data_IF_403423651016
#
_entry.id   IF_403423651016
#
_cell.length_a   1.000
_cell.length_b   1.000
_cell.length_c   1.000
_cell.angle_alpha   90.00
_cell.angle_beta   90.00
_cell.angle_gamma   90.00
#
_symmetry.space_group_name_H-M   'P 1'
#
loop_
_entity.id
_entity.type
_entity.pdbx_description
1 polymer ?
#
# COMPACT_ATOMS: atom_id res chain seq x y z
N UNK A 1 -37.14 6.13 -20.41
CA UNK A 1 -36.49 5.49 -19.04
C UNK A 1 -35.83 6.39 -18.78
N UNK A 2 -35.25 7.10 -17.69
CA UNK A 2 -33.22 7.38 -17.72
C UNK A 2 -31.94 6.45 -17.68
N UNK A 3 -31.62 6.37 -18.77
CA UNK A 3 -30.22 5.56 -18.76
C UNK A 3 -29.00 5.70 -17.95
N UNK A 4 -28.55 4.80 -17.50
CA UNK A 4 -26.96 5.48 -16.54
C UNK A 4 -26.05 4.86 -17.19
N UNK A 5 -24.90 5.45 -17.32
CA UNK A 5 -23.94 5.05 -18.26
C UNK A 5 -22.72 4.22 -17.20
N UNK A 6 -21.78 3.54 -18.00
CA UNK A 6 -21.06 2.60 -16.87
C UNK A 6 -20.30 3.64 -15.65
N UNK A 7 -20.16 4.99 -15.81
CA UNK A 7 -19.68 5.76 -14.77
C UNK A 7 -21.09 6.10 -13.41
N UNK A 8 -22.16 5.43 -13.42
CA UNK A 8 -23.29 5.68 -12.39
C UNK A 8 -23.84 7.33 -12.48
N UNK A 9 -23.73 7.33 -13.90
CA UNK A 9 -24.37 8.76 -13.71
C UNK A 9 -25.26 8.73 -15.57
N UNK A 10 -26.51 9.68 -15.00
CA UNK A 10 -27.19 9.72 -16.25
C UNK A 10 -26.32 10.06 -17.54
N UNK A 11 -26.83 9.32 -18.30
CA UNK A 11 -25.49 9.51 -19.47
C UNK A 11 -25.73 11.10 -19.99
N UNK A 12 -26.82 11.73 -20.50
CA UNK A 12 -26.69 13.22 -20.68
C UNK A 12 -25.92 14.05 -19.31
N UNK A 13 -25.75 13.41 -18.39
CA UNK A 13 -24.53 14.19 -17.21
C UNK A 13 -23.54 14.02 -16.88
N UNK A 14 -22.58 13.07 -17.76
CA UNK A 14 -21.61 12.15 -16.97
C UNK A 14 -20.30 13.21 -18.94
N UNK A 15 -19.17 14.11 -17.59
CA UNK A 15 -18.40 14.64 -18.13
C UNK A 15 -17.48 13.87 -19.32
N UNK A 16 -17.59 12.63 -18.94
CA UNK A 16 -16.80 11.55 -19.90
C UNK A 16 -17.28 10.75 -21.07
N UNK A 17 -18.82 10.21 -21.01
CA UNK A 17 -19.79 10.31 -22.38
C UNK A 17 -19.98 11.39 -23.11
N UNK A 18 -19.99 12.51 -22.45
CA UNK A 18 -20.01 13.61 -23.45
C UNK A 18 -19.01 14.43 -23.97
N UNK A 19 -17.62 14.00 -24.01
CA UNK A 19 -17.07 14.15 -24.45
C UNK A 19 -16.26 12.73 -25.48
N UNK A 20 -16.98 11.65 -25.25
CA UNK A 20 -16.66 10.14 -26.54
C UNK A 20 -17.70 10.91 -27.28
N UNK A 21 -18.94 10.99 -27.18
CA UNK A 21 -20.22 11.52 -27.70
C UNK A 21 -19.44 12.59 -28.88
N UNK A 22 -18.72 13.66 -28.20
CA UNK A 22 -18.79 15.08 -29.06
C UNK A 22 -17.51 14.11 -29.98
N UNK A 23 -16.73 13.18 -29.82
CA UNK A 23 -15.74 12.87 -30.85
C UNK A 23 -16.36 12.19 -32.10
N UNK A 24 -17.80 11.29 -32.19
CA UNK A 24 -18.01 10.71 -33.07
C UNK A 24 -18.64 11.63 -34.19
N UNK A 25 -18.72 13.00 -34.36
CA UNK A 25 -19.49 13.57 -35.79
C UNK A 25 -18.58 14.76 -36.08
N UNK A 26 -17.14 14.81 -36.50
CA UNK A 26 -16.42 15.62 -37.00
C UNK A 26 -15.96 15.29 -38.37
N UNK A 27 -16.86 15.50 -39.28
CA UNK A 27 -16.37 14.98 -40.69
C UNK A 27 -15.05 15.72 -40.80
N UNK A 28 -14.03 15.07 -41.38
CA UNK A 28 -12.52 15.48 -41.64
C UNK A 28 -12.94 16.31 -42.71
N UNK A 29 -12.88 17.70 -42.62
CA UNK A 29 -12.85 18.38 -43.35
C UNK A 29 -11.43 19.12 -43.25
N UNK A 30 -10.37 18.29 -44.49
CA UNK A 30 -8.98 18.98 -44.83
C UNK A 30 -9.48 20.83 -45.24
N UNK A 31 -8.58 21.47 -44.49
CA UNK A 31 -8.79 22.84 -45.22
C UNK A 31 -7.06 23.21 -45.39
N UNK A 32 -6.07 22.94 -46.09
CA UNK A 32 -5.14 23.90 -46.43
C UNK A 32 -5.30 25.65 -46.52
N UNK A 33 -4.61 26.27 -45.28
CA UNK A 33 -4.01 27.48 -46.23
C UNK A 33 -3.10 28.20 -44.93
N UNK A 34 -2.30 29.47 -45.33
CA UNK A 34 -1.06 29.73 -44.66
C UNK A 34 -1.84 31.27 -43.88
N UNK A 35 -0.62 30.61 -42.50
CA UNK A 35 -0.94 32.59 -41.76
C UNK A 35 0.69 32.78 -41.98
N UNK A 36 0.35 33.77 -42.86
CA UNK A 36 1.22 34.98 -42.24
C UNK A 36 0.72 35.79 -41.51
N UNK A 37 1.39 36.40 -39.73
CA UNK A 37 0.87 37.17 -39.41
C UNK A 37 2.13 37.69 -38.46
N UNK A 38 2.63 38.48 -38.39
CA UNK A 38 4.10 39.32 -37.77
C UNK A 38 3.21 38.96 -36.57
N UNK A 39 4.73 39.09 -35.70
CA UNK A 39 4.45 39.44 -33.95
C UNK A 39 4.15 41.06 -33.65
N UNK A 40 3.52 41.35 -32.63
CA UNK A 40 3.18 43.01 -32.29
C UNK A 40 4.24 42.48 -30.59
N UNK A 41 4.90 43.83 -30.65
CA UNK A 41 5.87 43.68 -29.55
C UNK A 41 4.90 44.14 -28.45
N UNK A 42 5.13 43.79 -26.98
CA UNK A 42 4.60 44.08 -25.84
C UNK A 42 5.59 44.77 -24.95
N UNK A 43 4.98 46.16 -24.34
CA UNK A 43 5.91 47.27 -23.19
C UNK A 43 6.65 46.73 -22.20
N UNK A 44 7.67 47.11 -21.77
CA UNK A 44 8.54 46.20 -20.40
C UNK A 44 7.45 46.95 -19.81
N UNK A 45 7.23 46.22 -18.38
CA UNK A 45 6.84 46.41 -17.18
C UNK A 45 7.71 46.94 -16.49
N UNK A 46 7.62 47.95 -15.02
CA UNK A 46 8.69 48.01 -14.34
C UNK A 46 9.11 46.89 -12.99
N UNK A 47 10.25 46.51 -12.49
CA UNK A 47 10.50 45.90 -11.19
C UNK A 47 10.44 46.57 -10.10
N UNK A 48 10.07 46.05 -8.99
CA UNK A 48 10.01 46.27 -8.13
C UNK A 48 10.94 45.62 -7.23
N UNK A 49 11.61 46.09 -6.87
CA UNK A 49 12.87 46.36 -6.04
C UNK A 49 11.86 45.51 -4.71
N UNK A 50 11.82 44.56 -4.59
CA UNK A 50 11.38 44.31 -2.44
C UNK A 50 12.64 43.72 -2.14
N UNK A 51 12.89 44.55 -0.70
CA UNK A 51 13.47 44.01 0.29
C UNK A 51 13.23 42.66 0.76
N UNK A 52 14.26 42.08 1.00
CA UNK A 52 14.16 40.45 2.03
C UNK A 52 13.95 40.81 3.37
N UNK A 53 13.19 40.72 3.61
CA UNK A 53 12.80 40.16 5.07
C UNK A 53 12.80 38.68 5.53
N UNK A 54 12.93 38.49 5.98
CA UNK A 54 13.42 36.89 6.72
C UNK A 54 11.96 36.30 6.79
N UNK A 55 10.98 34.71 6.56
CA UNK A 55 10.09 34.24 7.21
C UNK A 55 10.66 33.25 7.99
N UNK A 56 10.60 33.57 9.14
CA UNK A 56 10.51 32.43 10.43
C UNK A 56 9.04 31.70 9.77
N UNK A 57 9.30 30.08 10.14
CA UNK A 57 8.38 28.87 10.24
C UNK A 57 6.58 29.14 9.75
N UNK A 58 6.60 28.52 8.95
CA UNK A 58 5.20 28.20 8.63
C UNK A 58 4.57 27.00 7.57
N UNK A 59 4.82 26.09 8.51
CA UNK A 59 4.33 24.28 7.76
C UNK A 59 2.82 24.79 6.76
N UNK A 60 3.62 25.00 5.84
CA UNK A 60 2.82 24.42 4.45
C UNK A 60 3.22 23.62 3.91
N UNK A 61 1.97 22.54 3.90
CA UNK A 61 1.47 21.84 2.95
C UNK A 61 2.20 21.19 1.40
N UNK A 62 3.61 21.28 1.93
CA UNK A 62 4.72 21.05 0.67
C UNK A 62 4.38 20.08 -0.16
N UNK A 63 4.13 20.85 -1.25
CA UNK A 63 3.77 19.49 -2.23
C UNK A 63 4.96 19.32 -2.96
N UNK A 64 5.24 17.76 -2.41
CA UNK A 64 6.52 16.56 -3.36
C UNK A 64 5.67 16.37 -4.66
N UNK A 65 6.53 16.74 -5.10
CA UNK A 65 6.28 15.98 -6.62
C UNK A 65 7.31 15.01 -6.83
N UNK A 66 7.56 13.86 -6.48
CA UNK A 66 8.28 12.70 -6.49
C UNK A 66 8.06 12.45 -8.22
N UNK A 67 9.27 12.41 -9.29
CA UNK A 67 8.91 12.22 -10.44
C UNK A 67 9.60 10.58 -10.53
N UNK A 68 8.35 9.65 -10.79
CA UNK A 68 8.28 8.34 -10.85
C UNK A 68 9.08 7.90 -12.16
N UNK A 69 9.60 6.72 -12.54
CA UNK A 69 10.07 6.56 -13.53
C UNK A 69 8.96 5.85 -14.43
N UNK A 70 8.72 6.18 -15.21
CA UNK A 70 7.45 5.34 -16.13
C UNK A 70 7.55 4.90 -17.75
N UNK A 71 7.34 3.88 -17.81
CA UNK A 71 7.16 3.52 -19.21
C UNK A 71 6.55 4.62 -19.98
N UNK A 72 7.37 4.41 -21.72
CA UNK A 72 6.59 5.19 -22.56
C UNK A 72 5.04 4.42 -22.83
N UNK A 73 4.30 5.88 -23.19
CA UNK A 73 2.67 4.92 -23.78
C UNK A 73 2.86 3.91 -25.09
N UNK A 74 2.87 2.73 -24.70
CA UNK A 74 3.22 2.04 -26.35
C UNK A 74 1.44 1.56 -26.18
N UNK A 75 1.01 2.10 -26.27
CA UNK A 75 -0.67 1.97 -26.48
C UNK A 75 -1.27 0.24 -25.34
N UNK A 76 -0.78 0.08 -24.82
CA UNK A 76 -0.90 -1.32 -23.43
C UNK A 76 -2.40 -0.32 -22.70
N UNK A 77 -3.06 -0.72 -23.04
CA UNK A 77 -4.45 -1.12 -22.06
C UNK A 77 -5.41 -2.59 -21.45
N UNK A 78 -5.62 -1.96 -20.25
CA UNK A 78 -6.37 -3.36 -19.67
C UNK A 78 -7.63 -2.65 -18.89
N UNK A 79 -8.63 -3.06 -18.61
CA UNK A 79 -9.86 -3.33 -18.09
C UNK A 79 -9.57 -2.85 -16.40
N UNK A 80 -8.26 -4.10 -15.95
CA UNK A 80 -8.33 -3.96 -14.53
C UNK A 80 -7.19 -2.71 -14.07
N UNK A 81 -6.52 -1.97 -14.75
CA UNK A 81 -5.48 -1.31 -14.31
C UNK A 81 -5.72 -0.35 -15.36
N UNK A 82 -6.69 0.77 -15.53
CA UNK A 82 -6.75 1.72 -16.74
C UNK A 82 -6.53 3.44 -16.27
N UNK A 83 -5.76 3.15 -15.15
CA UNK A 83 -3.91 3.92 -14.78
C UNK A 83 -3.32 3.92 -15.86
N UNK A 84 -2.34 2.41 -16.23
CA UNK A 84 -1.62 2.64 -16.75
C UNK A 84 -1.69 2.22 -18.29
N UNK A 85 -1.03 2.69 -18.91
CA UNK A 85 -0.41 2.83 -20.13
C UNK A 85 0.64 2.27 -21.27
N UNK A 86 1.38 1.45 -19.91
CA UNK A 86 2.16 1.05 -21.04
C UNK A 86 2.92 -0.41 -20.20
N UNK A 87 3.05 -1.19 -21.09
CA UNK A 87 3.31 -2.62 -21.42
C UNK A 87 4.04 -2.93 -20.00
N UNK A 88 5.24 -2.07 -19.99
CA UNK A 88 6.45 -2.39 -19.22
C UNK A 88 6.06 -2.25 -17.49
N UNK A 89 5.26 -0.71 -17.53
CA UNK A 89 4.93 -0.71 -16.16
C UNK A 89 4.06 -1.55 -15.29
N UNK A 90 3.09 -2.27 -15.98
CA UNK A 90 1.85 -3.21 -15.91
C UNK A 90 2.96 -4.59 -15.51
N UNK A 91 3.74 -4.80 -16.60
CA UNK A 91 5.04 -5.94 -16.63
C UNK A 91 5.26 -5.57 -14.74
N UNK A 92 5.98 -4.64 -14.28
CA UNK A 92 6.62 -4.09 -12.87
C UNK A 92 5.35 -4.32 -11.62
N UNK A 93 4.12 -3.94 -12.60
CA UNK A 93 2.90 -4.25 -10.93
C UNK A 93 2.61 -6.12 -11.09
N UNK A 94 2.74 -6.69 -12.19
CA UNK A 94 2.73 -7.72 -11.90
C UNK A 94 3.91 -8.70 -11.62
N UNK A 95 4.91 -8.32 -11.51
CA UNK A 95 5.73 -8.75 -10.80
C UNK A 95 6.25 -8.42 -9.16
N UNK A 96 5.86 -7.74 -8.93
CA UNK A 96 5.41 -6.85 -7.44
C UNK A 96 4.22 -7.67 -6.81
N UNK A 97 3.13 -7.51 -7.68
CA UNK A 97 2.18 -8.65 -7.09
C UNK A 97 2.19 -10.25 -6.80
N UNK A 98 2.83 -10.69 -7.94
CA UNK A 98 3.38 -12.34 -7.72
C UNK A 98 4.13 -12.17 -6.66
N UNK A 99 5.30 -11.25 -6.69
CA UNK A 99 6.46 -11.16 -5.38
C UNK A 99 5.43 -11.53 -4.32
N UNK A 100 4.76 -10.23 -3.75
CA UNK A 100 3.66 -10.22 -2.64
C UNK A 100 2.98 -11.57 -2.21
N UNK A 101 2.32 -12.23 -3.53
CA UNK A 101 1.44 -13.60 -3.06
C UNK A 101 2.73 -14.39 -2.99
N UNK A 102 3.56 -14.75 -3.59
CA UNK A 102 4.42 -15.94 -3.08
C UNK A 102 4.94 -15.50 -1.99
N UNK A 103 5.61 -14.49 -1.18
CA UNK A 103 5.08 -13.86 0.31
C UNK A 103 4.49 -14.67 1.01
N UNK A 104 3.21 -14.29 0.83
CA UNK A 104 2.32 -15.12 1.52
C UNK A 104 2.36 -16.26 1.97
N UNK A 105 2.75 -17.21 0.49
CA UNK A 105 2.51 -18.65 0.53
C UNK A 105 3.93 -18.82 1.24
N UNK A 106 4.95 -18.15 1.58
CA UNK A 106 6.25 -18.94 2.16
C UNK A 106 5.74 -18.71 3.87
N UNK A 107 5.32 -17.51 4.19
CA UNK A 107 4.53 -17.21 5.85
C UNK A 107 3.71 -18.24 5.96
N UNK A 108 2.93 -18.80 5.21
CA UNK A 108 1.66 -19.74 5.51
C UNK A 108 2.70 -21.21 5.70
N UNK A 109 3.62 -21.13 4.72
CA UNK A 109 3.99 -22.88 4.50
C UNK A 109 5.53 -23.13 5.03
N UNK A 110 6.01 -22.03 5.11
CA UNK A 110 7.82 -22.15 5.52
C UNK A 110 7.76 -20.76 5.71
N UNK A 111 7.67 -20.63 6.91
CA UNK A 111 8.21 -19.21 7.60
C UNK A 111 9.20 -18.62 8.00
N UNK A 112 10.28 -18.13 7.45
CA UNK A 112 11.30 -17.76 7.84
C UNK A 112 11.63 -16.93 9.11
N UNK A 113 13.09 -16.97 9.60
CA UNK A 113 13.65 -16.30 10.79
C UNK A 113 12.43 -15.99 11.58
N UNK A 114 12.58 -14.80 12.28
CA UNK A 114 11.19 -14.74 13.40
C UNK A 114 10.21 -15.26 13.25
N UNK A 115 9.56 -15.14 12.04
CA UNK A 115 8.38 -15.66 11.67
C UNK A 115 7.90 -16.82 11.90
N UNK A 116 8.82 -17.97 11.87
CA UNK A 116 9.06 -19.38 12.42
C UNK A 116 8.61 -18.91 13.89
N UNK A 117 9.31 -18.44 14.32
CA UNK A 117 8.99 -18.48 15.90
C UNK A 117 7.65 -17.74 16.51
N UNK A 118 6.88 -17.12 15.65
CA UNK A 118 5.62 -16.33 15.48
C UNK A 118 4.55 -17.41 14.95
N UNK A 119 4.98 -18.52 14.00
CA UNK A 119 4.52 -19.50 13.90
C UNK A 119 4.46 -20.96 14.99
N UNK A 120 5.45 -20.88 15.82
CA UNK A 120 5.34 -22.04 16.76
C UNK A 120 4.11 -21.74 17.86
N UNK A 121 2.95 -23.07 17.07
CA UNK A 121 2.01 -23.34 18.46
C UNK A 121 2.59 -23.51 19.69
N UNK A 122 3.58 -23.86 20.18
CA UNK A 122 4.23 -24.39 21.61
C UNK A 122 4.73 -23.28 22.45
N UNK A 123 4.69 -22.11 21.70
CA UNK A 123 4.87 -20.92 22.29
C UNK A 123 3.58 -20.18 22.94
N UNK A 124 3.77 -19.77 23.85
CA UNK A 124 2.57 -18.52 24.15
C UNK A 124 2.23 -17.83 23.15
N UNK A 125 0.68 -17.89 23.46
CA UNK A 125 0.19 -16.65 21.88
C UNK A 125 0.18 -15.56 22.20
N UNK A 126 0.41 -14.91 23.52
CA UNK A 126 0.64 -13.45 23.99
C UNK A 126 2.60 -13.29 23.37
N UNK A 127 3.13 -13.88 23.53
CA UNK A 127 4.90 -14.04 23.22
C UNK A 127 4.58 -13.77 21.85
N UNK A 128 3.84 -15.04 20.90
CA UNK A 128 3.67 -14.66 19.57
C UNK A 128 3.01 -13.49 19.31
N UNK A 129 2.16 -12.91 19.64
CA UNK A 129 1.68 -11.62 18.98
C UNK A 129 2.20 -10.60 19.46
N UNK A 130 3.15 -10.04 20.70
CA UNK A 130 3.93 -9.25 20.52
C UNK A 130 5.54 -9.42 20.03
N UNK A 131 6.09 -10.43 19.66
CA UNK A 131 7.05 -10.52 18.45
C UNK A 131 6.21 -10.30 16.80
N UNK A 132 5.14 -10.70 16.87
CA UNK A 132 4.78 -10.09 15.68
C UNK A 132 4.41 -8.43 15.39
N UNK A 133 3.56 -7.94 16.62
CA UNK A 133 3.70 -6.60 16.65
C UNK A 133 5.27 -5.80 16.31
N UNK A 134 5.75 -6.21 16.86
CA UNK A 134 7.39 -6.08 17.00
C UNK A 134 8.35 -5.91 15.84
N UNK A 135 7.93 -7.42 14.55
CA UNK A 135 8.16 -6.98 13.54
C UNK A 135 7.55 -6.20 13.06
N UNK A 136 6.13 -5.96 12.72
CA UNK A 136 5.36 -5.05 12.21
C UNK A 136 5.69 -3.49 12.46
N UNK A 137 6.01 -3.48 13.96
CA UNK A 137 6.54 -2.24 13.74
C UNK A 137 8.11 -1.48 13.81
N UNK A 138 9.04 -2.40 14.06
CA UNK A 138 9.94 -1.99 13.27
C UNK A 138 10.78 -2.71 11.64
N UNK A 139 9.56 -3.23 11.18
CA UNK A 139 9.99 -3.82 9.76
C UNK A 139 11.34 -4.43 9.62
N UNK A 140 11.12 -5.84 9.30
CA UNK A 140 12.68 -6.60 9.30
C UNK A 140 13.32 -5.51 7.78
N UNK A 141 14.56 -5.46 8.08
CA UNK A 141 15.79 -5.02 7.17
C UNK A 141 15.37 -5.65 5.41
N UNK A 142 16.04 -4.79 4.54
CA UNK A 142 16.57 -5.60 3.50
C UNK A 142 17.41 -6.17 3.71
N UNK A 143 17.45 -7.84 2.94
CA UNK A 143 19.14 -8.04 3.56
C UNK A 143 19.55 -9.38 3.86
N UNK A 144 20.68 -9.86 4.10
CA UNK A 144 21.02 -11.22 4.43
C UNK A 144 19.96 -11.70 5.85
N UNK A 145 20.22 -10.80 6.73
CA UNK A 145 20.11 -10.95 8.06
C UNK A 145 18.41 -9.90 8.21
N UNK A 146 17.38 -10.41 7.63
CA UNK A 146 16.19 -9.60 8.02
C UNK A 146 15.86 -9.05 9.07
N UNK A 147 16.17 -9.87 10.25
CA UNK A 147 15.52 -9.91 11.49
C UNK A 147 16.67 -9.71 12.36
N UNK A 148 17.69 -9.44 12.15
CA UNK A 148 19.00 -8.97 13.55
C UNK A 148 18.25 -8.09 14.16
N UNK A 149 18.10 -6.66 13.88
CA UNK A 149 17.97 -5.60 14.45
C UNK A 149 16.65 -6.14 15.51
N UNK A 150 15.15 -6.78 15.06
CA UNK A 150 14.31 -7.00 15.98
C UNK A 150 14.91 -8.28 17.01
N UNK A 151 15.55 -9.00 16.74
CA UNK A 151 16.65 -10.51 17.66
C UNK A 151 16.94 -9.73 18.16
N UNK A 152 17.87 -8.63 18.74
CA UNK A 152 18.93 -7.64 19.11
C UNK A 152 17.72 -6.79 20.17
N UNK A 153 16.54 -6.42 19.46
CA UNK A 153 15.96 -5.42 20.70
C UNK A 153 15.06 -6.27 21.84
N UNK A 154 14.49 -6.94 20.64
CA UNK A 154 13.20 -7.90 21.38
C UNK A 154 13.52 -8.01 22.90
N UNK A 155 11.96 -7.78 23.83
CA UNK A 155 11.91 -8.10 25.03
C UNK A 155 10.72 -9.52 24.56
N UNK A 156 10.50 -9.74 26.10
CA UNK A 156 9.00 -10.75 25.94
C UNK A 156 7.70 -10.11 26.61
N UNK A 157 6.96 -10.31 26.62
CA UNK A 157 5.62 -9.81 27.11
C UNK A 157 5.69 -9.89 27.69
N UNK A 158 5.79 -10.95 29.07
CA UNK A 158 5.73 -10.95 30.22
C UNK A 158 6.58 -10.41 31.22
N UNK A 159 7.64 -9.95 30.79
CA UNK A 159 8.57 -9.20 31.14
C UNK A 159 8.11 -8.27 31.52
N UNK A 160 7.05 -7.52 30.45
CA UNK A 160 6.82 -5.83 30.66
C UNK A 160 8.00 -4.88 30.37
N UNK A 161 8.58 -5.01 29.90
CA UNK A 161 10.22 -4.41 29.54
C UNK A 161 10.01 -3.61 28.27
N UNK A 162 10.56 -2.74 28.06
CA UNK A 162 10.47 -1.97 26.59
C UNK A 162 11.81 -2.11 26.05
N UNK A 163 11.40 -2.81 24.97
CA UNK A 163 12.51 -2.63 24.19
C UNK A 163 13.73 -0.90 24.21
N UNK A 164 15.04 -1.62 23.82
CA UNK A 164 15.64 -0.92 23.39
C UNK A 164 15.85 0.08 22.61
N UNK A 165 15.40 0.67 21.58
CA UNK A 165 15.46 1.14 20.24
C UNK A 165 16.49 2.07 19.99
N UNK A 166 16.74 2.35 20.73
CA UNK A 166 18.28 3.36 20.71
C UNK A 166 19.38 2.76 19.37
N UNK A 167 18.95 3.71 17.98
CA UNK A 167 19.59 3.79 17.24
C UNK A 167 19.26 2.31 16.27
N UNK A 168 18.49 1.88 16.72
CA UNK A 168 17.90 0.52 15.92
C UNK A 168 17.44 1.01 14.30
N UNK A 169 18.46 0.23 13.32
CA UNK A 169 17.96 -0.05 11.85
C UNK A 169 16.80 -0.43 11.80
N UNK A 170 15.67 0.12 10.48
CA UNK A 170 14.48 -0.43 10.47
C UNK A 170 14.36 -0.83 9.49
N UNK A 171 13.48 -1.43 8.64
CA UNK A 171 12.77 -1.76 7.36
C UNK A 171 12.13 -0.91 6.73
N UNK A 172 11.97 -0.73 5.58
CA UNK A 172 11.40 0.16 4.54
C UNK A 172 9.91 0.58 5.34
N UNK A 173 8.93 -0.20 5.73
CA UNK A 173 8.02 -0.14 5.90
C UNK A 173 7.55 0.30 7.37
N UNK A 174 8.81 0.51 8.17
CA UNK A 174 8.79 0.83 9.69
C UNK A 174 7.64 1.84 10.26
N UNK A 175 6.92 1.25 11.57
CA UNK A 175 6.54 2.29 12.33
C UNK A 175 7.06 3.36 13.20
N UNK A 176 8.31 2.67 13.55
CA UNK A 176 8.83 3.48 14.26
C UNK A 176 8.92 4.67 13.93
N UNK A 177 9.55 5.42 14.99
CA UNK A 177 9.79 7.49 14.48
C UNK A 177 10.36 7.53 15.84
N UNK A 178 11.82 7.69 15.80
CA UNK A 178 12.81 8.09 16.79
C UNK A 178 12.15 9.20 17.88
N UNK A 179 11.53 10.39 17.37
CA UNK A 179 10.95 11.24 18.18
C UNK A 179 9.89 10.98 18.86
N UNK A 180 9.50 9.94 18.78
CA UNK A 180 8.02 8.95 19.27
C UNK A 180 8.71 8.86 20.67
N UNK A 181 9.73 8.16 20.91
CA UNK A 181 10.09 7.45 21.83
C UNK A 181 9.68 6.10 21.92
N UNK A 182 9.37 5.54 22.82
CA UNK A 182 8.48 4.07 23.32
C UNK A 182 7.09 4.37 22.85
N UNK A 183 6.33 5.30 22.76
CA UNK A 183 4.88 5.93 23.20
C UNK A 183 4.08 4.75 22.04
N UNK A 184 4.39 4.58 21.32
CA UNK A 184 3.83 3.47 20.45
C UNK A 184 3.21 1.86 20.89
N UNK A 185 5.02 2.00 21.84
CA UNK A 185 4.68 0.38 22.36
C UNK A 185 3.54 0.60 23.46
N UNK A 186 3.74 2.00 24.63
CA UNK A 186 3.57 1.80 25.48
C UNK A 186 1.47 1.94 25.07
N UNK A 187 1.00 2.93 24.02
CA UNK A 187 -0.28 2.30 23.34
C UNK A 187 -0.72 1.03 22.42
N UNK A 188 0.19 0.44 22.18
CA UNK A 188 0.28 -1.17 21.86
C UNK A 188 -0.57 -1.97 23.19
N UNK A 189 0.37 -2.11 24.40
CA UNK A 189 0.29 -2.46 25.74
C UNK A 189 -1.20 -2.23 26.62
N UNK A 190 -1.28 -0.63 26.95
CA UNK A 190 -2.48 -0.11 26.75
C UNK A 190 -3.60 -0.85 25.89
N UNK A 191 -3.89 -0.45 24.64
CA UNK A 191 -4.41 -1.30 23.96
C UNK A 191 -5.03 -2.66 23.99
N UNK A 192 -3.42 -3.90 24.56
CA UNK A 192 -4.10 -5.09 24.94
C UNK A 192 -4.09 -5.42 26.13
N UNK A 193 -4.29 -4.62 27.25
CA UNK A 193 -4.59 -4.48 28.69
C UNK A 193 -6.00 -3.96 28.79
N UNK A 194 -6.72 -3.44 27.72
CA UNK A 194 -8.39 -3.11 27.94
C UNK A 194 -8.90 -3.67 27.39
N UNK A 195 -8.58 -4.89 26.58
CA UNK A 195 -9.27 -6.18 26.23
C UNK A 195 -9.01 -7.33 27.42
N UNK A 196 -8.19 -7.10 28.16
CA UNK A 196 -7.35 -8.15 28.90
C UNK A 196 -6.15 -8.99 28.35
N UNK A 197 -6.00 -9.16 27.40
CA UNK A 197 -5.01 -9.64 26.50
C UNK A 197 -5.07 -9.16 25.14
N UNK A 198 -4.07 -9.39 24.49
CA UNK A 198 -3.60 -9.70 23.07
C UNK A 198 -4.76 -10.59 22.33
N UNK A 199 -4.35 -11.68 22.85
CA UNK A 199 -5.37 -12.80 22.51
C UNK A 199 -6.90 -12.26 22.26
N UNK A 200 -7.35 -11.41 23.10
CA UNK A 200 -8.83 -10.94 23.12
C UNK A 200 -8.86 -9.69 22.72
N UNK A 201 -7.64 -8.88 22.43
CA UNK A 201 -8.19 -7.77 21.57
C UNK A 201 -7.79 -8.36 19.75
N UNK A 202 -7.67 -9.32 19.55
CA UNK A 202 -7.30 -9.92 18.05
C UNK A 202 -8.83 -10.89 18.06
N UNK A 203 -9.26 -11.40 18.72
CA UNK A 203 -10.30 -13.10 18.66
C UNK A 203 -11.39 -11.39 18.37
N UNK A 204 -11.72 -10.63 19.14
CA UNK A 204 -13.05 -10.17 19.37
C UNK A 204 -13.89 -11.44 19.70
N UNK A 205 -15.10 -10.88 18.78
CA UNK A 205 -16.29 -12.06 19.05
C UNK A 205 -16.11 -13.27 18.73
N UNK A 206 -17.17 -14.68 19.17
CA UNK A 206 -16.32 -15.83 18.67
C UNK A 206 -17.45 -16.08 17.26
N UNK A 207 -18.46 -15.04 17.07
CA UNK A 207 -19.20 -14.93 15.87
C UNK A 207 -19.09 -14.34 14.99
N UNK A 208 -17.86 -13.22 14.81
CA UNK A 208 -17.46 -13.14 13.97
C UNK A 208 -16.33 -13.80 13.18
N UNK A 209 -16.38 -13.03 11.52
CA UNK A 209 -15.59 -13.57 9.97
C UNK A 209 -14.38 -13.54 10.48
N UNK A 210 -13.71 -14.28 10.22
CA UNK A 210 -12.62 -13.62 9.97
C UNK A 210 -12.10 -12.24 9.38
N UNK A 211 -13.21 -12.01 8.36
CA UNK A 211 -12.96 -10.18 7.91
C UNK A 211 -13.24 -9.21 8.92
N UNK A 212 -14.15 -10.15 9.19
CA UNK A 212 -15.09 -8.96 10.24
C UNK A 212 -14.13 -8.66 11.55
N UNK A 213 -13.38 -9.20 11.41
CA UNK A 213 -12.06 -9.84 13.15
C UNK A 213 -11.00 -8.60 12.69
N UNK A 214 -10.55 -9.22 11.05
CA UNK A 214 -9.21 -8.29 10.35
C UNK A 214 -9.89 -6.83 10.91
N UNK A 215 -11.27 -6.59 10.29
CA UNK A 215 -11.79 -4.88 9.93
C UNK A 215 -11.48 -3.95 11.12
N UNK A 216 -12.04 -5.23 12.73
CA UNK A 216 -11.98 -4.63 14.16
C UNK A 216 -11.02 -4.00 14.72
N UNK A 217 -10.28 -5.21 14.64
CA UNK A 217 -8.68 -5.44 15.24
C UNK A 217 -7.87 -3.50 14.29
N UNK A 218 -7.95 -3.48 12.88
CA UNK A 218 -7.46 -2.59 12.21
C UNK A 218 -8.04 -1.34 12.80
N UNK A 219 -9.36 -0.88 12.75
CA UNK A 219 -9.57 -0.04 13.18
C UNK A 219 -9.44 0.12 15.11
N UNK A 220 -9.30 -0.74 15.46
CA UNK A 220 -8.34 -0.56 16.74
C UNK A 220 -7.30 -0.39 16.90
N UNK A 221 -6.27 -0.58 16.28
CA UNK A 221 -4.81 -0.54 16.30
C UNK A 221 -4.34 0.58 16.26
N UNK A 222 -5.47 1.80 15.38
CA UNK A 222 -5.19 3.02 14.90
C UNK A 222 -4.85 3.92 16.47
N UNK A 223 -3.41 3.43 16.90
CA UNK A 223 -2.33 3.79 18.06
C UNK A 223 -1.34 4.69 17.63
N UNK A 224 -1.09 5.94 18.12
CA UNK A 224 -0.29 6.71 17.84
C UNK A 224 1.16 6.30 17.19
N UNK A 225 1.50 7.11 16.14
CA UNK A 225 2.17 6.44 15.29
C UNK A 225 2.49 5.26 14.34
N UNK A 226 1.08 4.47 14.76
CA UNK A 226 1.33 2.68 14.11
C UNK A 226 0.05 3.23 12.57
N UNK A 227 0.36 3.47 11.54
CA UNK A 227 0.31 3.43 10.68
C UNK A 227 -0.04 2.62 10.05
N UNK A 228 -1.35 3.34 8.82
CA UNK A 228 -2.08 2.05 8.26
C UNK A 228 -1.20 0.53 7.61
N UNK A 229 -0.05 1.17 6.86
CA UNK A 229 0.89 -0.15 6.38
C UNK A 229 1.12 -0.99 7.55
N UNK A 230 1.81 -0.51 8.57
CA UNK A 230 2.68 -1.32 9.77
C UNK A 230 0.91 -2.23 10.46
N UNK A 231 -0.36 -1.62 10.62
CA UNK A 231 -1.57 -2.41 11.13
C UNK A 231 -1.68 -3.36 10.23
N UNK A 232 -1.91 -3.23 8.87
CA UNK A 232 -2.03 -4.17 8.09
C UNK A 232 -1.09 -5.13 7.74
N UNK A 233 0.34 -5.31 7.89
CA UNK A 233 1.47 -6.00 7.71
C UNK A 233 1.02 -6.73 8.95
N UNK A 234 0.52 -6.80 9.99
CA UNK A 234 0.18 -7.11 11.67
C UNK A 234 -0.73 -8.33 11.20
N UNK A 235 -1.75 -8.02 11.24
CA UNK A 235 -2.78 -8.81 10.86
C UNK A 235 -2.86 -9.81 9.91
N UNK A 236 -2.01 -8.83 8.59
CA UNK A 236 -1.89 -10.18 7.66
C UNK A 236 -0.77 -11.27 8.00
N UNK A 237 -0.15 -10.90 8.85
CA UNK A 237 1.35 -11.91 9.35
C UNK A 237 0.67 -12.61 10.09
N UNK A 238 0.04 -12.25 11.17
CA UNK A 238 -0.88 -12.72 12.19
C UNK A 238 -1.52 -13.87 11.72
N UNK A 239 -2.57 -13.15 10.38
CA UNK A 239 -3.27 -14.91 9.74
C UNK A 239 -2.49 -15.65 9.24
N UNK A 240 -1.82 -15.02 8.34
CA UNK A 240 -1.15 -16.30 7.43
C UNK A 240 0.07 -17.16 8.21
N UNK A 241 0.17 -16.63 9.41
CA UNK A 241 0.95 -18.04 10.44
C UNK A 241 0.29 -18.48 11.39
N UNK A 242 -1.02 -18.41 11.13
CA UNK A 242 -1.91 -19.58 11.95
C UNK A 242 -2.23 -18.71 13.47
N UNK A 243 -1.85 -17.70 13.41
CA UNK A 243 -1.86 -17.11 15.49
C UNK A 243 -3.28 -17.18 15.20
N UNK A 244 -4.03 -16.23 14.56
CA UNK A 244 -5.48 -15.88 14.75
C UNK A 244 -6.44 -16.00 13.25
N UNK A 245 -7.40 -16.43 13.74
CA UNK A 245 -8.11 -16.54 12.16
C UNK A 245 -8.90 -15.18 11.88
N UNK A 246 -7.98 -14.40 11.12
CA UNK A 246 -7.83 -13.22 10.87
C UNK A 246 -7.86 -13.04 9.24
N UNK A 247 -8.15 -12.06 8.14
CA UNK A 247 -8.30 -12.71 6.92
C UNK A 247 -8.45 -10.67 6.68
N UNK A 248 -8.01 -10.19 5.38
CA UNK A 248 -8.69 -9.01 4.50
C UNK A 248 -9.52 -9.12 4.11
N UNK A 249 -10.48 -8.39 4.38
CA UNK A 249 -11.80 -8.37 3.81
C UNK A 249 -11.94 -6.75 2.74
N UNK A 250 -10.61 -6.01 2.93
CA UNK A 250 -10.76 -4.52 2.05
C UNK A 250 -8.90 -4.45 2.05
N UNK A 251 -8.25 -3.31 1.76
CA UNK A 251 -7.33 -3.01 1.81
C UNK A 251 -7.17 -1.52 2.50
N UNK A 252 -8.24 -1.37 3.28
CA UNK A 252 -8.51 -0.16 4.18
C UNK A 252 -7.41 1.20 3.52
N UNK A 253 -7.94 1.15 1.85
CA UNK A 253 -7.14 2.33 1.38
C UNK A 253 -7.75 3.47 1.66
N UNK A 254 -6.66 4.79 1.65
CA UNK A 254 -7.17 5.92 2.36
C UNK A 254 -5.57 6.65 2.79
N UNK A 255 -5.48 8.24 3.20
CA UNK A 255 -4.66 9.10 3.41
C UNK A 255 -3.34 9.09 2.42
N UNK A 256 -1.71 9.28 2.93
CA UNK A 256 -1.33 9.95 2.23
C UNK A 256 0.02 8.65 2.30
N UNK A 257 -0.05 7.69 2.13
CA UNK A 257 0.46 6.05 1.91
C UNK A 257 0.57 5.40 0.49
N UNK A 258 1.81 4.92 0.20
CA UNK A 258 2.57 4.57 -0.98
C UNK A 258 1.04 3.38 -1.43
N UNK A 259 0.78 2.40 -0.87
CA UNK A 259 -0.36 1.62 -1.24
C UNK A 259 -1.83 2.26 -2.01
N UNK A 260 -2.10 3.32 -1.19
CA UNK A 260 -2.93 4.12 -1.59
C UNK A 260 -2.77 4.61 -3.18
N UNK A 261 -1.71 5.36 -2.92
CA UNK A 261 -0.71 6.52 -4.19
C UNK A 261 -1.03 5.22 -5.23
N UNK A 262 0.04 4.44 -5.30
CA UNK A 262 -0.14 3.06 -6.20
C UNK A 262 -1.29 2.52 -6.72
N UNK A 263 -2.24 2.67 -6.02
CA UNK A 263 -3.63 2.17 -6.17
C UNK A 263 -4.53 3.17 -7.10
N UNK A 264 -4.46 4.25 -6.78
CA UNK A 264 -4.91 5.59 -7.17
C UNK A 264 -4.47 5.30 -8.76
N UNK A 265 -2.94 5.12 -8.89
CA UNK A 265 -2.51 5.37 -9.83
C UNK A 265 -2.28 4.08 -10.69
N UNK A 266 -2.74 2.72 -10.41
CA UNK A 266 -2.49 1.52 -11.26
C UNK A 266 -4.03 1.43 -11.80
N UNK A 267 -5.18 1.85 -11.07
CA UNK A 267 -6.52 1.49 -11.01
C UNK A 267 -7.59 3.23 -11.55
N UNK A 268 -6.52 4.05 -11.81
CA UNK A 268 -7.11 5.19 -12.39
C UNK A 268 -8.31 6.16 -11.87
N UNK A 269 -8.17 5.27 -10.73
CA UNK A 269 -9.79 6.27 -9.75
C UNK A 269 -9.39 6.65 -8.40
N UNK A 270 -9.97 7.92 -8.22
CA UNK A 270 -9.66 8.50 -6.66
C UNK A 270 -10.48 8.12 -5.75
N UNK A 271 -11.49 7.25 -6.03
CA UNK A 271 -13.06 7.70 -5.45
C UNK A 271 -12.68 6.07 -4.31
N UNK A 272 -12.46 6.22 -3.20
CA UNK A 272 -12.17 5.43 -1.92
C UNK A 272 -12.86 3.98 -2.09
N UNK A 273 -14.45 4.06 -2.62
CA UNK A 273 -15.50 2.85 -2.56
C UNK A 273 -15.19 1.95 -3.70
N UNK A 274 -15.08 3.20 -5.02
CA UNK A 274 -14.77 2.54 -6.37
C UNK A 274 -13.01 1.63 -6.23
N UNK A 275 -12.40 2.48 -5.49
CA UNK A 275 -10.79 1.93 -5.54
C UNK A 275 -10.91 0.45 -4.60
N UNK A 276 -11.36 0.59 -3.50
CA UNK A 276 -11.52 -0.80 -3.10
C UNK A 276 -12.16 -2.21 -4.06
N UNK A 277 -13.23 -1.55 -4.59
CA UNK A 277 -14.22 -2.41 -5.60
C UNK A 277 -13.21 -2.79 -6.72
N UNK A 278 -12.21 -1.97 -7.25
CA UNK A 278 -11.45 -2.10 -8.19
C UNK A 278 -10.37 -3.18 -7.60
N UNK A 279 -9.87 -3.21 -7.01
CA UNK A 279 -8.70 -3.69 -6.09
C UNK A 279 -8.80 -5.03 -5.96
N UNK A 280 -10.20 -5.42 -5.15
CA UNK A 280 -10.72 -6.78 -5.05
C UNK A 280 -11.01 -7.28 -6.60
N UNK A 281 -11.73 -6.48 -7.73
CA UNK A 281 -11.39 -7.22 -9.04
C UNK A 281 -10.07 -7.75 -9.74
N UNK A 282 -9.40 -7.02 -9.74
CA UNK A 282 -7.80 -7.30 -9.62
C UNK A 282 -6.93 -8.14 -9.17
N UNK A 283 -7.34 -8.37 -7.95
CA UNK A 283 -6.40 -9.40 -7.16
C UNK A 283 -7.36 -11.04 -7.26
N UNK A 284 -8.72 -10.60 -7.74
CA UNK A 284 -9.15 -12.01 -8.37
C UNK A 284 -9.73 -12.64 -9.50
N UNK A 285 -8.93 -11.39 -10.19
CA UNK A 285 -8.36 -11.81 -12.03
C UNK A 285 -7.28 -11.91 -12.24
N UNK A 286 -6.05 -11.95 -11.09
CA UNK A 286 -4.93 -12.04 -10.48
C UNK A 286 -4.54 -13.58 -9.94
N UNK A 287 -5.76 -14.22 -9.46
CA UNK A 287 -5.83 -15.26 -8.82
C UNK A 287 -5.02 -15.09 -7.61
N UNK A 288 -5.19 -14.09 -6.75
CA UNK A 288 -4.08 -13.72 -6.02
C UNK A 288 -4.90 -13.33 -4.74
N UNK A 289 -4.19 -13.67 -3.42
CA UNK A 289 -4.93 -12.61 -2.25
C UNK A 289 -5.11 -11.45 -2.32
N UNK A 290 -6.19 -11.16 -1.95
CA UNK A 290 -6.41 -9.25 -1.51
C UNK A 290 -5.06 -8.69 -0.72
N UNK A 291 -4.63 -9.44 -0.25
CA UNK A 291 -3.19 -9.02 1.18
C UNK A 291 -2.18 -9.05 -0.29
N UNK A 292 -1.62 -9.74 -1.20
CA UNK A 292 -0.77 -9.69 -2.16
C UNK A 292 -1.24 -8.19 -2.72
N UNK A 293 -1.83 -7.52 -2.99
CA UNK A 293 -2.36 -5.95 -3.73
C UNK A 293 -1.23 -5.12 -2.50
N UNK A 294 -1.66 -5.52 -1.32
CA UNK A 294 -0.89 -4.57 -0.68
C UNK A 294 0.50 -3.99 -0.75
N UNK A 295 1.43 -4.81 -0.40
CA UNK A 295 3.11 -4.87 -0.55
C UNK A 295 3.41 -4.47 -2.37
N UNK A 296 2.63 -5.54 -2.95
CA UNK A 296 2.44 -4.95 -4.54
C UNK A 296 2.34 -3.81 -4.69
N UNK A 297 1.54 -3.22 -4.67
CA UNK A 297 1.18 -1.80 -5.20
C UNK A 297 2.37 -0.71 -4.35
N UNK A 298 2.41 -1.40 -3.01
CA UNK A 298 3.38 -0.55 -1.91
C UNK A 298 5.10 -0.55 -3.47
N UNK A 299 5.36 -1.32 -3.36
CA UNK A 299 6.87 -1.75 -3.78
C UNK A 299 6.54 -1.31 -5.23
N UNK A 300 5.48 -1.09 -6.32
CA UNK A 300 5.45 -0.86 -7.87
C UNK A 300 5.53 0.61 -7.23
N UNK A 301 4.36 1.53 -6.51
CA UNK A 301 4.53 2.88 -6.42
C UNK A 301 6.15 3.66 -5.91
N UNK A 302 6.88 2.59 -5.04
CA UNK A 302 8.04 3.25 -4.50
C UNK A 302 9.22 2.68 -5.57
N UNK A 303 8.78 2.12 -6.08
CA UNK A 303 10.23 1.57 -7.53
C UNK A 303 11.23 0.53 -7.10
N UNK A 304 11.07 0.20 -5.64
CA UNK A 304 11.70 -0.60 -4.91
C UNK A 304 11.10 -1.39 -4.32
N UNK A 305 11.49 -2.84 -4.50
CA UNK A 305 10.72 -4.02 -3.68
C UNK A 305 11.47 -4.06 -1.94
N UNK A 306 10.53 -3.67 -1.05
CA UNK A 306 10.85 -4.23 0.37
C UNK A 306 10.74 -5.80 0.46
N UNK A 307 11.70 -6.78 1.01
CA UNK A 307 11.84 -8.11 1.12
C UNK A 307 10.82 -8.53 2.09
N UNK A 308 10.78 -7.51 3.30
CA UNK A 308 9.60 -7.72 4.70
C UNK A 308 9.76 -9.73 5.08
N UNK A 309 11.27 -9.93 5.44
CA UNK A 309 11.79 -10.95 5.84
C UNK A 309 11.97 -12.55 4.75
N UNK A 310 12.01 -11.91 3.63
CA UNK A 310 12.12 -13.41 2.54
C UNK A 310 13.69 -13.47 2.42
N UNK A 311 14.32 -12.08 2.63
CA UNK A 311 15.95 -12.26 2.50
C UNK A 311 16.25 -12.08 0.87
N UNK A 312 17.30 -11.30 0.61
CA UNK A 312 17.71 -10.60 -0.41
C UNK A 312 17.45 -11.72 -2.33
N UNK A 313 18.08 -13.01 -1.77
CA UNK A 313 17.65 -14.35 -2.74
C UNK A 313 16.23 -14.99 -3.35
N UNK A 314 15.24 -14.27 -2.49
CA UNK A 314 14.02 -14.87 -2.49
C UNK A 314 13.57 -13.83 -4.08
N UNK A 315 13.24 -15.59 -4.89
CA UNK A 315 12.73 -14.84 -6.22
C UNK A 315 11.57 -15.12 -6.27
N UNK A 316 10.85 -14.22 -7.67
CA UNK A 316 9.16 -14.60 -7.40
C UNK A 316 8.99 -15.90 -8.21
N UNK A 317 8.12 -16.37 -8.13
CA UNK A 317 7.54 -17.99 -8.47
C UNK A 317 7.03 -18.03 -9.88
N UNK A 318 7.57 -18.53 -10.56
CA UNK A 318 7.35 -18.55 -12.11
C UNK A 318 6.02 -18.53 -12.35
N UNK A 319 5.30 -19.68 -11.84
CA UNK A 319 3.76 -19.57 -12.75
C UNK A 319 3.13 -18.96 -11.89
N UNK A 320 3.07 -17.96 -10.62
CA UNK A 320 2.13 -17.12 -9.80
C UNK A 320 2.55 -15.35 -11.22
N UNK A 321 3.67 -15.66 -11.34
CA UNK A 321 4.19 -14.54 -12.40
C UNK A 321 3.48 -14.36 -13.59
N UNK A 322 3.02 -16.20 -14.19
CA UNK A 322 2.57 -16.04 -15.17
C UNK A 322 1.26 -15.86 -15.67
N UNK A 323 0.82 -16.56 -14.32
CA UNK A 323 -0.94 -15.74 -13.88
C UNK A 323 -0.85 -14.59 -13.58
N UNK A 324 -0.23 -13.61 -13.26
CA UNK A 324 -0.37 -12.74 -12.89
C UNK A 324 -0.39 -11.92 -14.18
N UNK A 325 0.50 -12.11 -15.31
CA UNK A 325 0.67 -11.27 -16.19
C UNK A 325 -0.39 -11.41 -17.48
N UNK A 326 -1.02 -12.58 -17.56
CA UNK A 326 -1.75 -13.14 -18.14
C UNK A 326 -3.11 -12.26 -17.98
N UNK A 327 -3.49 -12.12 -16.47
CA UNK A 327 -4.80 -11.43 -16.43
C UNK A 327 -4.52 -9.67 -16.67
N UNK A 328 -2.94 -9.26 -16.51
CA UNK A 328 -2.78 -8.15 -17.32
C UNK A 328 -2.72 -8.27 -18.59
N UNK A 329 -2.72 -9.25 -19.72
CA UNK A 329 -2.69 -9.16 -20.44
C UNK A 329 -1.16 -8.87 -21.36
N UNK A 330 -0.04 -9.62 -20.44
CA UNK A 330 0.95 -9.33 -20.74
C UNK A 330 1.52 -10.99 -21.61
#
# INVERSE_FOLDING_TARGET
MPTFCRHNRLIQNCPICSKEQAIELRPIVTSSAPRTGQPRPSPPRPRHTRTAATPRGADGNRVTVRRVARGGDDGYRNSLVLGLKSSADAGRLGEEIAFADHRLWVLEHDPPGLYGDVADGGTDVEERSWLAFLIAYLCPLDGEDPFSEIARVRTTWSSSEVPDLDEVRTGPRSAHDPARGTRTLDAYRTWAARAGSQASAFAGDAGWSPERRFARAFERLSLPGFHRDARFDLLVTLGRLGVYDVRAGSLALGGANEVTVGAKRALGIGDPLLLERRASELAQACGVPLEALDVGLDNWQRGERAMLGLGADSETEPERLAAVRTALGL
#
